data_IF_566200333546
#
_entry.id   IF_566200333546
#
_cell.length_a   1.000
_cell.length_b   1.000
_cell.length_c   1.000
_cell.angle_alpha   90.00
_cell.angle_beta   90.00
_cell.angle_gamma   90.00
#
_symmetry.space_group_name_H-M   'P 1'
#
loop_
_entity.id
_entity.type
_entity.pdbx_description
1 polymer ?
#
# COMPACT_ATOMS: atom_id res chain seq x y z
N UNK A 1 8.49 34.83 26.48
CA UNK A 1 8.13 33.45 25.63
C UNK A 1 8.17 32.68 27.05
N UNK A 2 6.54 31.93 27.21
CA UNK A 2 6.10 31.68 28.49
C UNK A 2 6.94 30.29 28.65
N UNK A 3 7.42 29.94 29.72
CA UNK A 3 7.70 29.00 30.32
C UNK A 3 7.24 27.71 30.84
N UNK A 4 6.25 27.94 30.86
CA UNK A 4 5.23 26.93 30.82
C UNK A 4 4.80 26.07 29.61
N UNK A 5 4.68 26.68 28.45
CA UNK A 5 4.65 26.74 27.08
C UNK A 5 5.64 25.53 26.63
N UNK A 6 7.15 25.76 26.91
CA UNK A 6 8.19 25.26 26.64
C UNK A 6 7.91 23.74 27.08
N UNK A 7 7.64 23.91 28.74
CA UNK A 7 7.49 22.20 29.23
C UNK A 7 6.67 21.61 29.59
N UNK A 8 5.14 22.37 28.50
CA UNK A 8 4.21 21.27 28.03
C UNK A 8 4.78 20.68 26.68
N UNK A 9 5.32 21.36 26.52
CA UNK A 9 5.75 20.72 24.76
C UNK A 9 7.00 19.23 24.99
N UNK A 10 7.65 19.88 25.86
CA UNK A 10 8.98 18.86 26.39
C UNK A 10 7.90 17.77 26.61
N UNK A 11 7.25 17.87 27.62
CA UNK A 11 6.38 16.82 28.29
C UNK A 11 5.70 15.97 27.16
N UNK A 12 4.45 16.82 26.34
CA UNK A 12 3.88 15.90 25.29
C UNK A 12 4.96 15.23 24.18
N UNK A 13 6.08 15.36 23.86
CA UNK A 13 7.55 15.56 22.95
C UNK A 13 7.72 13.92 23.98
N UNK A 14 8.25 14.03 25.44
CA UNK A 14 8.21 12.84 25.86
C UNK A 14 7.25 11.77 25.82
N UNK A 15 5.76 12.06 26.28
CA UNK A 15 4.89 11.20 26.54
C UNK A 15 4.55 10.43 25.00
N UNK A 16 4.67 10.94 23.69
CA UNK A 16 4.53 10.26 22.27
C UNK A 16 5.69 9.75 21.98
N UNK A 17 7.06 10.02 22.16
CA UNK A 17 8.22 8.89 22.12
C UNK A 17 7.57 7.84 23.23
N UNK A 18 7.14 8.14 24.25
CA UNK A 18 7.14 6.89 25.33
C UNK A 18 5.99 5.94 24.78
N UNK A 19 5.04 6.45 24.50
CA UNK A 19 3.96 5.82 23.68
C UNK A 19 4.47 4.84 22.60
N UNK A 20 5.12 5.74 21.57
CA UNK A 20 5.71 4.96 20.32
C UNK A 20 6.82 3.93 20.56
N UNK A 21 7.71 4.15 21.90
CA UNK A 21 8.36 3.02 22.46
C UNK A 21 7.49 1.17 22.91
N UNK A 22 6.51 1.79 23.43
CA UNK A 22 5.79 1.29 23.77
C UNK A 22 4.96 -0.01 22.99
N UNK A 23 4.37 0.86 21.81
CA UNK A 23 4.38 0.04 20.46
C UNK A 23 4.98 -0.67 20.04
N UNK A 24 7.00 -0.05 20.45
CA UNK A 24 7.91 -0.80 19.24
C UNK A 24 7.66 -1.60 19.90
N UNK A 25 7.50 -1.56 21.07
CA UNK A 25 7.78 -3.04 22.41
C UNK A 25 7.10 -3.89 22.17
N UNK A 26 5.81 -3.32 21.97
CA UNK A 26 4.80 -4.74 21.54
C UNK A 26 4.72 -5.16 20.53
N UNK A 27 4.74 -4.34 19.30
CA UNK A 27 4.99 -4.94 18.02
C UNK A 27 6.27 -5.81 18.01
N UNK A 28 7.41 -6.03 18.51
CA UNK A 28 8.84 -6.59 19.28
C UNK A 28 8.70 -7.82 19.25
N UNK A 29 7.10 -7.72 20.73
CA UNK A 29 6.57 -8.91 21.01
C UNK A 29 6.08 -9.72 21.03
N UNK A 30 5.57 -9.27 19.64
CA UNK A 30 4.36 -9.91 18.83
C UNK A 30 5.38 -10.43 17.14
N UNK A 31 6.22 -9.95 17.30
CA UNK A 31 7.36 -10.40 16.13
C UNK A 31 8.20 -11.57 17.10
N UNK A 32 8.22 -11.54 18.10
CA UNK A 32 8.96 -12.54 18.75
C UNK A 32 8.44 -13.81 19.64
N UNK A 33 7.33 -14.01 19.58
CA UNK A 33 6.26 -15.25 20.10
C UNK A 33 6.61 -15.87 18.79
N UNK A 34 6.83 -17.56 19.18
CA UNK A 34 6.71 -18.61 18.15
C UNK A 34 5.38 -18.41 18.01
N UNK A 35 4.43 -18.16 18.92
CA UNK A 35 3.02 -18.16 18.45
C UNK A 35 2.25 -17.42 18.10
N UNK A 36 1.75 -17.87 16.51
CA UNK A 36 1.38 -17.09 15.46
C UNK A 36 0.03 -16.15 16.31
N UNK A 37 0.20 -14.99 16.31
CA UNK A 37 -0.61 -13.92 16.45
C UNK A 37 -2.03 -13.56 15.06
N UNK A 38 -2.64 -14.35 15.59
CA UNK A 38 -3.58 -14.50 14.40
C UNK A 38 -4.39 -13.05 14.70
N UNK A 39 -3.92 -12.49 14.10
CA UNK A 39 -4.99 -11.11 13.60
C UNK A 39 -5.75 -12.28 12.78
N UNK A 40 -6.88 -12.23 12.91
CA UNK A 40 -7.50 -12.85 12.22
C UNK A 40 -8.22 -12.72 10.97
N UNK A 41 -7.93 -12.71 9.71
CA UNK A 41 -8.55 -11.70 8.68
C UNK A 41 -10.08 -11.33 8.70
N UNK A 42 -10.62 -10.95 9.39
CA UNK A 42 -12.24 -10.99 9.66
C UNK A 42 -12.75 -9.86 8.38
N UNK A 43 -12.02 -9.67 7.22
CA UNK A 43 -12.62 -9.04 6.05
C UNK A 43 -11.96 -9.52 4.67
N UNK A 44 -13.20 -9.47 4.54
CA UNK A 44 -13.27 -10.04 2.69
C UNK A 44 -12.15 -9.71 1.53
N UNK A 45 -12.09 -10.36 0.77
CA UNK A 45 -11.12 -9.39 -0.08
C UNK A 45 -11.59 -8.16 -0.83
N UNK A 46 -12.76 -8.12 -1.16
CA UNK A 46 -13.33 -7.02 -1.47
C UNK A 46 -13.66 -5.84 -0.80
N UNK A 47 -13.20 -6.16 0.20
CA UNK A 47 -13.23 -5.19 1.57
C UNK A 47 -12.48 -3.63 0.89
N UNK A 48 -13.25 -2.73 1.13
CA UNK A 48 -12.21 -1.58 1.00
C UNK A 48 -11.83 -1.35 2.01
N UNK A 49 -10.45 -0.61 2.68
CA UNK A 49 -9.72 -0.35 3.47
C UNK A 49 -9.42 1.03 3.92
N UNK A 50 -10.02 1.86 5.00
CA UNK A 50 -9.64 3.28 5.11
C UNK A 50 -8.59 3.67 5.31
N UNK A 51 -7.69 4.35 5.25
CA UNK A 51 -6.61 5.27 6.25
C UNK A 51 -6.66 6.65 6.40
N UNK A 52 -6.27 7.37 7.28
CA UNK A 52 -6.86 8.77 7.27
C UNK A 52 -5.27 9.36 7.39
N UNK A 53 -4.75 10.36 7.00
CA UNK A 53 -3.94 11.14 7.39
C UNK A 53 -3.97 12.80 7.11
N UNK A 54 -2.42 13.50 7.27
CA UNK A 54 -2.61 14.75 7.43
C UNK A 54 -1.49 15.28 6.82
N UNK A 55 -1.45 16.16 6.18
CA UNK A 55 -0.24 17.06 5.24
C UNK A 55 0.62 17.68 6.07
N UNK A 56 1.73 16.98 6.99
CA UNK A 56 2.59 17.99 7.74
C UNK A 56 3.52 18.82 6.87
N UNK A 57 4.40 19.76 8.29
CA UNK A 57 5.37 20.96 6.93
C UNK A 57 5.95 19.76 5.67
N UNK A 58 6.86 18.62 6.93
CA UNK A 58 7.90 17.85 5.86
C UNK A 58 6.91 17.03 5.23
N UNK A 59 5.49 17.25 4.60
CA UNK A 59 5.69 16.57 3.20
C UNK A 59 4.87 17.67 1.97
N UNK A 60 5.24 18.76 2.53
CA UNK A 60 5.16 20.05 1.69
C UNK A 60 6.55 20.01 1.02
N UNK A 61 6.30 20.28 -0.70
CA UNK A 61 6.85 20.73 -1.33
C UNK A 61 7.48 22.45 -1.87
N UNK A 62 8.27 22.92 -2.67
CA UNK A 62 8.36 24.47 -3.39
C UNK A 62 7.05 25.12 -3.91
N UNK A 63 6.43 23.94 -4.08
CA UNK A 63 5.03 24.48 -4.75
C UNK A 63 4.04 24.69 -3.48
N UNK A 64 4.22 24.02 -2.34
CA UNK A 64 3.46 24.70 -1.20
C UNK A 64 1.90 23.71 -0.91
N UNK A 65 2.46 22.67 -1.80
CA UNK A 65 1.43 21.28 -1.83
C UNK A 65 2.09 20.28 -1.35
N UNK A 66 1.25 18.78 -0.84
CA UNK A 66 1.93 18.03 -0.69
C UNK A 66 2.70 17.31 -1.69
N UNK A 67 4.06 17.10 -1.28
CA UNK A 67 4.94 16.55 -2.59
C UNK A 67 4.48 15.45 -3.25
N UNK A 68 4.64 15.10 -4.58
CA UNK A 68 3.85 14.29 -5.42
C UNK A 68 4.32 12.53 -5.09
N UNK A 69 5.33 12.44 -4.28
CA UNK A 69 6.26 11.01 -3.80
C UNK A 69 5.36 10.93 -2.47
N UNK A 70 5.25 11.71 -1.57
CA UNK A 70 4.13 11.15 -0.66
C UNK A 70 3.22 10.70 -0.53
N UNK A 71 2.29 10.77 -1.87
CA UNK A 71 1.05 10.57 -1.87
C UNK A 71 1.24 8.74 -2.51
N UNK A 72 3.05 8.38 -2.59
CA UNK A 72 3.15 7.25 -2.79
C UNK A 72 3.48 6.07 -1.85
N UNK A 73 4.11 6.79 -0.73
CA UNK A 73 4.44 6.64 0.00
C UNK A 73 2.94 6.27 1.37
N UNK A 74 2.17 7.16 0.85
CA UNK A 74 0.59 7.30 1.92
C UNK A 74 0.02 6.08 1.50
N UNK A 75 0.01 5.78 -0.50
CA UNK A 75 -1.01 4.77 -0.65
C UNK A 75 -0.14 3.48 -0.50
N UNK A 76 1.42 3.22 0.39
CA UNK A 76 1.68 2.13 0.76
C UNK A 76 1.16 1.79 1.97
N UNK A 77 0.85 2.84 2.46
CA UNK A 77 0.24 2.54 4.02
C UNK A 77 -1.61 1.74 3.89
N UNK A 78 -2.08 2.28 3.03
CA UNK A 78 -3.32 2.06 2.46
C UNK A 78 -3.60 0.34 2.47
N UNK A 79 -2.49 0.11 1.28
CA UNK A 79 -2.28 -1.16 0.81
C UNK A 79 -1.98 -1.99 2.05
N UNK A 80 -0.43 -1.75 2.73
CA UNK A 80 -0.62 -2.19 3.76
C UNK A 80 -1.56 -2.52 5.12
N UNK A 81 -2.32 -1.88 5.00
CA UNK A 81 -3.25 -2.06 6.15
C UNK A 81 -4.58 -2.71 5.36
N UNK A 82 -4.90 -2.54 4.65
CA UNK A 82 -5.70 -3.60 3.29
C UNK A 82 -5.08 -5.11 3.50
N UNK A 83 -3.87 -5.04 2.98
CA UNK A 83 -3.24 -6.84 3.51
C UNK A 83 -3.14 -7.62 4.58
N UNK A 84 -3.04 -6.34 5.68
CA UNK A 84 -3.32 -7.06 6.92
C UNK A 84 -4.54 -7.49 7.26
N UNK A 85 -5.82 -6.78 6.96
CA UNK A 85 -7.07 -6.89 7.52
C UNK A 85 -7.92 -8.30 6.89
N UNK A 86 -7.14 -8.07 5.30
CA UNK A 86 -7.37 -9.42 4.50
C UNK A 86 -6.89 -10.59 4.54
N UNK A 87 -5.63 -10.68 5.64
CA UNK A 87 -4.95 -11.69 5.96
C UNK A 87 -4.20 -11.60 4.67
N UNK A 88 -3.64 -11.41 3.72
CA UNK A 88 -2.80 -11.23 2.80
C UNK A 88 -1.29 -11.58 2.98
N UNK A 89 -1.13 -10.64 3.74
CA UNK A 89 0.56 -9.92 4.59
C UNK A 89 0.88 -11.30 5.61
N UNK A 90 -0.53 -11.94 6.23
CA UNK A 90 0.00 -12.98 6.64
C UNK A 90 0.00 -14.63 5.92
N UNK A 91 -0.46 -14.96 4.78
CA UNK A 91 -0.77 -15.70 3.80
C UNK A 91 1.13 -15.71 3.19
N UNK A 92 1.56 -14.26 3.28
CA UNK A 92 2.70 -14.30 2.43
C UNK A 92 4.32 -14.68 3.93
N UNK A 93 3.90 -14.16 4.82
CA UNK A 93 4.59 -14.08 6.20
C UNK A 93 5.23 -16.27 6.31
N UNK A 94 3.47 -16.76 6.40
CA UNK A 94 3.28 -18.10 6.56
C UNK A 94 4.18 -18.48 5.31
N UNK A 95 3.55 -18.65 4.12
CA UNK A 95 4.51 -18.89 3.19
C UNK A 95 5.92 -18.95 2.91
N UNK A 96 6.46 -17.76 3.68
CA UNK A 96 7.92 -17.95 3.61
C UNK A 96 8.55 -18.94 4.97
N UNK A 97 8.08 -18.97 5.56
CA UNK A 97 8.04 -19.86 6.76
C UNK A 97 8.11 -21.36 6.60
N UNK A 98 7.36 -21.93 5.39
CA UNK A 98 6.96 -23.29 4.72
C UNK A 98 7.99 -23.43 3.86
N UNK A 99 8.28 -22.33 3.17
CA UNK A 99 9.01 -22.94 2.02
C UNK A 99 10.43 -22.59 2.44
N UNK A 100 10.99 -21.77 3.60
CA UNK A 100 12.59 -21.53 4.23
C UNK A 100 13.15 -20.40 3.15
N UNK A 101 12.02 -19.67 2.30
CA UNK A 101 12.55 -18.63 1.70
C UNK A 101 12.16 -17.06 1.93
N UNK A 102 13.06 -16.11 2.24
CA UNK A 102 12.95 -15.09 2.18
C UNK A 102 12.13 -14.06 0.91
N UNK A 103 13.29 -15.12 0.10
CA UNK A 103 12.48 -14.24 -1.72
C UNK A 103 11.01 -14.32 -1.90
N UNK A 104 10.09 -14.56 -1.16
CA UNK A 104 8.62 -14.82 -1.01
C UNK A 104 8.40 -13.30 -0.85
N UNK A 105 8.01 -12.17 -1.33
CA UNK A 105 7.16 -10.90 -1.60
C UNK A 105 5.91 -10.81 -2.68
N UNK A 106 5.35 -9.45 -2.20
CA UNK A 106 5.03 -8.48 -3.23
C UNK A 106 5.80 -7.39 -3.62
N UNK A 107 6.32 -7.18 -4.70
CA UNK A 107 6.46 -6.30 -5.17
C UNK A 107 6.33 -5.02 -5.87
N UNK A 108 6.43 -3.81 -5.82
CA UNK A 108 5.87 -2.99 -6.69
C UNK A 108 6.05 -3.20 -8.16
N UNK A 109 5.40 -3.69 -9.07
CA UNK A 109 5.62 -3.61 -10.61
C UNK A 109 5.34 -2.51 -11.09
N UNK A 110 4.27 -1.60 -10.50
CA UNK A 110 4.16 -0.42 -11.46
C UNK A 110 3.01 0.34 -11.06
N UNK A 111 2.96 1.43 -11.64
CA UNK A 111 1.88 2.34 -10.67
C UNK A 111 1.50 3.42 -11.56
N UNK A 112 -0.33 3.64 -11.79
CA UNK A 112 -0.58 5.04 -12.40
C UNK A 112 -1.19 5.69 -11.67
N UNK A 113 -0.93 7.16 -11.42
CA UNK A 113 -1.45 7.88 -10.39
C UNK A 113 -2.02 9.30 -11.42
N UNK A 114 -3.39 9.28 -10.95
CA UNK A 114 -4.00 10.84 -11.79
C UNK A 114 -4.31 11.56 -10.62
N UNK A 115 -3.82 13.19 -10.62
CA UNK A 115 -3.80 14.04 -9.44
C UNK A 115 -4.61 15.02 -10.00
N UNK A 116 -5.86 15.32 -9.52
CA UNK A 116 -6.50 15.95 -9.84
C UNK A 116 -6.61 17.30 -8.90
N UNK A 117 -6.84 17.51 -7.42
CA UNK A 117 -6.55 18.35 -6.26
C UNK A 117 -5.41 18.20 -5.33
N UNK A 118 -4.54 19.03 -5.38
CA UNK A 118 -3.58 19.06 -4.35
C UNK A 118 -3.71 19.21 -2.80
N UNK A 119 -3.03 18.42 -2.20
CA UNK A 119 -3.76 18.67 -0.53
C UNK A 119 -2.29 19.74 -0.01
N UNK A 120 -2.49 20.45 0.44
CA UNK A 120 -2.07 21.44 1.13
C UNK A 120 -1.85 21.31 3.07
N UNK A 121 -1.05 22.14 3.21
CA UNK A 121 -0.33 21.97 4.77
C UNK A 121 -1.67 22.10 5.45
N UNK A 122 -1.59 21.20 6.70
CA UNK A 122 -2.66 21.06 7.26
C UNK A 122 -3.91 20.18 7.34
N UNK A 123 -4.14 19.83 5.76
CA UNK A 123 -5.04 19.34 5.12
C UNK A 123 -5.31 18.06 5.92
N UNK A 124 -6.40 17.59 5.96
CA UNK A 124 -6.70 16.33 6.77
C UNK A 124 -6.89 15.10 5.25
N UNK A 125 -6.87 14.16 5.07
CA UNK A 125 -7.11 13.20 3.90
C UNK A 125 -7.53 12.00 4.36
N UNK A 126 -8.69 11.36 3.63
CA UNK A 126 -8.48 9.47 3.73
C UNK A 126 -8.40 8.95 2.49
N UNK A 127 -7.79 7.71 2.96
CA UNK A 127 -7.58 7.20 1.15
C UNK A 127 -7.92 5.60 1.36
N UNK A 128 -8.98 5.73 0.70
CA UNK A 128 -9.65 4.55 0.54
C UNK A 128 -8.90 3.15 -0.49
N UNK A 129 -8.80 2.30 -0.19
CA UNK A 129 -7.57 1.14 -0.55
C UNK A 129 -8.65 -0.16 -0.96
N UNK A 130 -8.69 -0.49 -2.05
CA UNK A 130 -8.90 -1.85 -2.19
C UNK A 130 -8.39 -2.67 -3.11
N UNK A 131 -8.87 -4.02 -3.41
CA UNK A 131 -7.89 -4.89 -4.36
C UNK A 131 -8.94 -4.81 -5.52
N UNK A 132 -8.59 -4.67 -6.47
CA UNK A 132 -9.84 -4.72 -7.59
C UNK A 132 -9.47 -5.80 -8.91
N UNK A 133 -8.44 -6.39 -8.58
CA UNK A 133 -8.28 -7.34 -9.73
C UNK A 133 -7.04 -8.23 -9.32
N UNK A 134 -6.71 -9.28 -10.03
CA UNK A 134 -5.69 -10.12 -9.83
C UNK A 134 -5.25 -11.13 -11.28
N UNK A 135 -4.33 -11.25 -11.45
CA UNK A 135 -3.71 -11.85 -12.84
C UNK A 135 -2.91 -13.36 -12.10
N UNK A 136 -2.30 -13.72 -13.37
CA UNK A 136 -1.14 -15.16 -12.62
C UNK A 136 -0.28 -14.35 -11.88
N UNK A 137 0.55 -13.32 -12.23
CA UNK A 137 1.19 -12.76 -11.35
C UNK A 137 1.48 -11.73 -10.74
N UNK A 138 0.54 -10.84 -10.18
CA UNK A 138 0.50 -9.66 -9.73
C UNK A 138 -1.36 -9.16 -9.73
N UNK A 139 -1.23 -8.88 -8.29
CA UNK A 139 -2.75 -7.86 -7.25
C UNK A 139 -2.39 -6.75 -7.81
N UNK A 140 -3.65 -5.94 -8.39
CA UNK A 140 -3.67 -4.98 -8.64
C UNK A 140 -4.99 -4.37 -7.57
N UNK A 141 -4.66 -2.83 -7.04
CA UNK A 141 -4.86 -2.52 -5.74
C UNK A 141 -5.18 -1.14 -6.44
N UNK A 142 -6.62 -0.53 -6.16
CA UNK A 142 -7.02 1.26 -6.82
C UNK A 142 -7.29 1.67 -4.98
N UNK A 143 -6.71 2.71 -5.21
CA UNK A 143 -6.45 3.83 -4.40
C UNK A 143 -7.41 5.16 -4.62
N UNK A 144 -8.27 5.74 -3.78
CA UNK A 144 -8.73 7.44 -3.98
C UNK A 144 -8.44 7.74 -2.52
N UNK A 145 -7.97 8.80 -3.02
CA UNK A 145 -7.19 10.00 -1.95
C UNK A 145 -8.82 11.38 -2.03
N UNK A 146 -9.45 11.01 -1.17
CA UNK A 146 -10.07 12.24 -0.41
C UNK A 146 -9.94 13.81 0.43
N UNK A 147 -10.08 14.85 0.11
CA UNK A 147 -10.20 15.21 0.88
C UNK A 147 -11.17 15.48 2.49
N UNK A 148 -10.87 15.38 3.35
CA UNK A 148 -11.63 15.58 5.06
C UNK A 148 -11.80 17.14 4.74
N UNK A 149 -13.35 17.96 4.10
CA UNK A 149 -13.28 19.11 4.47
C UNK A 149 -14.71 19.40 5.72
N UNK A 150 -14.18 19.81 6.58
CA UNK A 150 -14.68 19.39 8.06
C UNK A 150 -16.05 19.78 7.24
N UNK A 151 -17.02 18.57 8.09
CA UNK A 151 -18.37 18.76 7.77
C UNK A 151 -19.62 19.83 8.83
N UNK A 152 -18.61 21.02 8.12
CA UNK A 152 -19.98 21.89 8.75
C UNK A 152 -21.04 21.88 7.88
N UNK A 153 -21.39 21.74 6.52
CA UNK A 153 -22.45 21.87 5.76
C UNK A 153 -22.21 20.84 4.46
N UNK A 154 -22.45 19.17 4.66
CA UNK A 154 -22.57 18.40 3.41
C UNK A 154 -22.00 18.88 2.13
N UNK A 155 -20.72 19.19 1.78
CA UNK A 155 -19.98 19.46 1.07
C UNK A 155 -19.62 17.93 0.74
N UNK A 156 -19.11 17.70 -0.75
CA UNK A 156 -18.98 16.50 -1.51
C UNK A 156 -17.16 16.54 -1.31
N UNK A 157 -17.14 15.37 -1.05
CA UNK A 157 -16.11 14.79 -0.85
C UNK A 157 -15.17 14.77 -1.72
N UNK A 158 -14.24 15.76 -1.75
CA UNK A 158 -13.18 16.23 -3.03
C UNK A 158 -12.21 14.95 -3.57
N UNK A 159 -11.91 14.33 -4.69
CA UNK A 159 -10.72 13.94 -4.56
C UNK A 159 -10.00 14.25 -5.07
N UNK A 160 -8.92 13.84 -4.50
CA UNK A 160 -7.27 14.56 -4.77
C UNK A 160 -6.79 13.63 -5.85
N UNK A 161 -6.45 12.60 -5.78
CA UNK A 161 -5.88 11.85 -6.87
C UNK A 161 -6.62 10.23 -7.08
N UNK A 162 -6.52 9.41 -8.11
CA UNK A 162 -6.70 8.39 -7.84
C UNK A 162 -5.50 7.58 -8.10
N UNK A 163 -5.31 5.84 -7.67
CA UNK A 163 -3.78 5.48 -7.99
C UNK A 163 -4.28 3.93 -8.37
N UNK A 164 -3.84 3.45 -9.38
CA UNK A 164 -3.79 2.25 -9.36
C UNK A 164 -2.29 1.53 -9.80
N UNK A 165 -2.05 0.50 -8.55
CA UNK A 165 -0.99 -0.23 -8.06
C UNK A 165 -0.94 -1.87 -8.11
N UNK A 166 0.59 -1.71 -9.00
CA UNK A 166 0.42 -3.33 -9.62
C UNK A 166 1.54 -3.99 -8.59
N UNK A 167 1.24 -4.95 -7.73
CA UNK A 167 2.21 -5.94 -6.77
C UNK A 167 2.63 -7.14 -7.00
N UNK A 168 3.59 -7.53 -7.65
CA UNK A 168 3.84 -8.48 -8.18
C UNK A 168 4.33 -9.74 -7.39
N UNK A 169 3.65 -10.86 -7.61
CA UNK A 169 4.27 -12.18 -6.69
C UNK A 169 5.87 -11.93 -7.40
N UNK A 170 6.54 -12.19 -6.68
CA UNK A 170 7.90 -12.93 -6.83
C UNK A 170 8.13 -13.91 -5.41
N UNK A 171 9.32 -14.75 -5.74
CA UNK A 171 9.74 -15.98 -4.83
C UNK A 171 8.88 -17.27 -5.01
N UNK A 172 9.61 -18.46 -5.28
CA UNK A 172 9.25 -19.67 -5.88
C UNK A 172 9.18 -20.86 -4.11
N UNK A 173 8.22 -21.44 -4.71
CA UNK A 173 8.35 -22.79 -3.74
C UNK A 173 9.34 -23.39 -3.93
N UNK A 174 9.30 -24.79 -2.90
CA UNK A 174 10.25 -25.39 -2.82
C UNK A 174 10.69 -26.69 -3.95
N UNK A 175 9.37 -26.43 -4.41
CA UNK A 175 9.27 -27.40 -6.12
C UNK A 175 9.79 -26.68 -7.32
N UNK A 176 9.71 -25.39 -6.81
CA UNK A 176 10.57 -24.57 -7.99
C UNK A 176 9.32 -24.14 -9.04
N UNK A 177 8.18 -23.92 -7.57
CA UNK A 177 6.65 -23.37 -8.95
C UNK A 177 7.10 -22.18 -8.28
N UNK A 178 6.71 -20.85 -9.63
CA UNK A 178 6.64 -19.73 -9.24
C UNK A 178 5.41 -19.25 -8.16
N UNK A 179 5.75 -18.29 -7.39
CA UNK A 179 4.64 -17.82 -6.52
C UNK A 179 3.37 -16.93 -7.22
N UNK A 180 2.08 -17.17 -7.28
CA UNK A 180 1.35 -16.72 -7.77
C UNK A 180 0.20 -16.02 -7.14
N UNK A 181 -0.71 -14.69 -7.32
CA UNK A 181 -1.73 -14.72 -6.36
C UNK A 181 -2.44 -15.74 -5.93
N UNK A 182 -3.26 -16.91 -7.25
CA UNK A 182 -3.80 -17.62 -6.83
C UNK A 182 -3.49 -18.39 -5.42
N UNK A 183 -2.38 -18.78 -5.57
CA UNK A 183 -1.35 -19.77 -4.60
C UNK A 183 -1.44 -18.60 -3.14
N UNK A 184 -1.38 -17.88 -3.15
CA UNK A 184 -1.85 -16.90 -1.85
C UNK A 184 -2.98 -16.84 -1.40
N UNK A 185 -3.84 -16.35 -2.28
CA UNK A 185 -5.28 -16.54 -1.92
C UNK A 185 -5.62 -18.42 -1.17
N UNK A 186 -5.46 -19.43 -2.36
CA UNK A 186 -5.94 -20.52 -1.89
C UNK A 186 -5.39 -20.67 -0.41
N UNK A 187 -4.20 -20.30 0.22
CA UNK A 187 -3.94 -20.03 1.68
C UNK A 187 -4.23 -19.45 2.56
N UNK A 188 -5.19 -18.41 2.07
CA UNK A 188 -6.17 -17.92 2.50
C UNK A 188 -7.19 -18.21 2.75
N UNK A 189 -7.73 -19.70 2.23
CA UNK A 189 -8.53 -20.29 2.31
C UNK A 189 -10.03 -20.42 1.67
N UNK A 190 -9.83 -19.43 0.27
CA UNK A 190 -9.88 -19.28 -1.05
C UNK A 190 -10.10 -20.51 -2.14
N UNK A 191 -10.73 -21.35 -2.11
CA UNK A 191 -10.65 -22.93 -2.97
C UNK A 191 -11.00 -22.71 -4.13
N UNK A 192 -11.98 -21.61 -4.93
CA UNK A 192 -13.08 -21.17 -5.76
C UNK A 192 -12.83 -20.20 -6.65
N UNK A 193 -11.71 -19.20 -6.42
CA UNK A 193 -11.67 -17.97 -6.59
C UNK A 193 -10.38 -17.96 -7.97
N UNK A 194 -12.01 -17.79 -9.45
CA UNK A 194 -11.29 -17.56 -10.51
C UNK A 194 -10.32 -15.87 -10.65
N UNK A 195 -10.03 -16.15 -11.22
CA UNK A 195 -9.51 -14.23 -11.87
C UNK A 195 -10.56 -13.62 -12.12
N UNK A 196 -10.91 -12.54 -11.49
CA UNK A 196 -12.12 -11.75 -11.46
C UNK A 196 -12.47 -11.95 -13.21
N UNK A 197 -13.61 -12.31 -13.55
CA UNK A 197 -14.20 -12.30 -15.11
C UNK A 197 -14.23 -10.70 -15.78
N UNK A 198 -14.38 -9.54 -14.86
CA UNK A 198 -14.45 -8.34 -15.02
C UNK A 198 -13.08 -7.54 -14.58
N UNK A 199 -12.27 -7.47 -15.70
CA UNK A 199 -11.26 -6.60 -15.81
C UNK A 199 -11.46 -5.25 -16.01
N UNK A 200 -11.59 -4.25 -15.30
CA UNK A 200 -11.98 -2.91 -15.40
C UNK A 200 -10.79 -2.14 -16.79
N UNK A 201 -11.36 -1.68 -17.68
CA UNK A 201 -10.52 -0.86 -18.80
C UNK A 201 -9.72 -0.12 -18.41
N UNK A 202 -9.38 0.71 -17.24
CA UNK A 202 -8.24 1.53 -16.42
C UNK A 202 -6.90 0.09 -16.49
N UNK A 203 -7.59 -1.01 -15.50
CA UNK A 203 -6.26 -2.13 -15.81
C UNK A 203 -6.07 -2.73 -16.89
N UNK A 204 -7.13 -3.10 -17.85
CA UNK A 204 -6.51 -2.94 -19.30
C UNK A 204 -5.49 -2.00 -19.68
N UNK A 205 -6.16 -1.32 -19.93
CA UNK A 205 -4.90 0.31 -20.30
C UNK A 205 -3.29 0.01 -20.07
N UNK A 206 -3.44 0.07 -18.53
CA UNK A 206 -2.66 0.03 -17.59
C UNK A 206 -1.14 -1.23 -17.76
N UNK A 207 -1.84 -2.28 -18.26
CA UNK A 207 -1.36 -3.83 -18.70
C UNK A 207 -0.72 -3.67 -19.79
N UNK A 208 -1.26 -3.00 -20.92
CA UNK A 208 -0.69 -2.65 -22.05
C UNK A 208 0.19 -1.39 -22.08
N UNK A 209 -0.06 -0.81 -21.89
CA UNK A 209 0.54 0.26 -21.55
C UNK A 209 2.37 0.21 -20.75
N UNK A 210 2.26 -0.65 -19.99
CA UNK A 210 3.32 -1.67 -19.30
C UNK A 210 3.99 -2.23 -20.64
N UNK A 211 3.67 -3.22 -21.48
CA UNK A 211 3.85 -4.16 -22.33
C UNK A 211 4.81 -2.90 -23.55
N UNK A 212 3.97 -2.11 -23.94
CA UNK A 212 4.25 -1.16 -24.76
C UNK A 212 6.10 -0.48 -25.09
N UNK A 213 6.07 -0.52 -23.31
CA UNK A 213 7.42 0.07 -23.00
C UNK A 213 8.32 -1.06 -24.09
N UNK A 214 9.25 0.08 -25.18
CA UNK A 214 10.52 -0.30 -25.87
C UNK A 214 12.04 -0.27 -24.84
N UNK A 215 13.20 -1.32 -25.01
CA UNK A 215 14.37 -0.83 -24.53
C UNK A 215 14.45 0.24 -25.27
N UNK A 216 15.38 0.98 -24.47
CA UNK A 216 16.27 2.38 -25.04
C UNK A 216 17.37 1.60 -26.15
N UNK A 217 17.64 1.55 -27.44
CA UNK A 217 18.63 1.05 -28.18
C UNK A 217 19.53 2.16 -28.59
N UNK A 218 20.89 1.99 -28.80
CA UNK A 218 21.64 3.09 -29.35
C UNK A 218 21.58 3.26 -30.74
N UNK A 219 22.37 4.02 -31.58
CA UNK A 219 22.56 4.58 -32.77
C UNK A 219 23.28 2.86 -33.56
N UNK A 220 23.43 2.01 -33.07
CA UNK A 220 24.02 0.62 -33.33
C UNK A 220 23.61 -0.78 -32.75
N UNK A 221 21.78 -0.67 -32.28
CA UNK A 221 20.68 -1.67 -32.29
C UNK A 221 21.32 -1.96 -30.64
N UNK A 222 22.65 -1.67 -30.16
CA UNK A 222 22.11 -2.38 -28.87
C UNK A 222 21.41 -1.99 -28.16
N UNK A 223 20.82 -2.63 -26.99
CA UNK A 223 20.43 -2.58 -25.84
C UNK A 223 20.66 -1.90 -24.52
N UNK A 224 20.78 -0.37 -24.67
CA UNK A 224 21.01 0.33 -23.42
C UNK A 224 20.79 0.45 -22.01
N UNK A 225 19.59 0.55 -21.94
CA UNK A 225 19.06 -0.21 -20.64
C UNK A 225 17.91 -0.90 -21.08
N UNK A 226 18.20 -2.30 -19.77
CA UNK A 226 17.20 -3.58 -19.70
C UNK A 226 16.52 -2.61 -18.65
N UNK A 227 14.80 -2.88 -18.72
CA UNK A 227 14.04 -2.64 -17.75
C UNK A 227 13.81 -4.30 -17.11
#
# INVERSE_FOLDING_TARGET
>A
MDVMYFIRTVLLLKSARKQQLLRLKEVRKLVSSDEPVLVVPNQPLDHQSHVRGRCWPIDIDFNLHMNNGRYLREADFGRFKLTLSTGLWFAIVERRKREQSQNINLVLGGIDIKYKRSIGLWETFDIYTRLSYWDDRSFYFEQVFVLDEKQKNKEPKIICCTILSKLTTVGQTRDGEKLSPLMLLKDLGYKTLKIPEHESKHIELFRLNQRAFKPIVNKQGQIVSKL
#
